data_IF_301522123235
#
_entry.id   IF_301522123235
#
_cell.length_a   1.000
_cell.length_b   1.000
_cell.length_c   1.000
_cell.angle_alpha   90.00
_cell.angle_beta   90.00
_cell.angle_gamma   90.00
#
_symmetry.space_group_name_H-M   'P 1'
#
loop_
_entity.id
_entity.type
_entity.pdbx_description
1 polymer ?
#
# COMPACT_ATOMS: atom_id res chain seq x y z
N UNK A 1 17.50 5.55 -23.23
CA UNK A 1 15.84 6.10 -22.89
C UNK A 1 15.31 4.59 -23.26
N UNK A 2 14.96 4.14 -22.27
CA UNK A 2 14.45 2.65 -22.06
C UNK A 2 12.98 3.13 -22.26
N UNK A 3 12.16 2.76 -23.66
CA UNK A 3 11.11 2.73 -23.99
C UNK A 3 10.01 1.27 -23.15
N UNK A 4 9.66 1.62 -21.88
CA UNK A 4 8.85 0.89 -21.18
C UNK A 4 8.06 0.49 -22.38
N UNK A 5 7.99 -0.68 -23.24
CA UNK A 5 6.52 -1.30 -24.09
C UNK A 5 5.09 -0.68 -23.08
N UNK A 6 4.58 -0.12 -23.61
CA UNK A 6 3.20 0.72 -22.89
C UNK A 6 2.27 -0.51 -23.21
N UNK A 7 2.56 -1.97 -21.97
CA UNK A 7 2.08 -3.01 -21.96
C UNK A 7 0.15 -2.69 -21.81
N UNK A 8 -0.08 -3.68 -22.49
CA UNK A 8 -1.85 -3.16 -22.54
C UNK A 8 -2.60 -3.47 -20.97
N UNK A 9 -1.89 -3.85 -20.42
CA UNK A 9 -2.15 -3.92 -19.18
C UNK A 9 -1.83 -2.80 -18.23
N UNK A 10 -0.52 -2.21 -18.28
CA UNK A 10 -0.66 -0.58 -18.04
C UNK A 10 -1.41 0.14 -18.43
N UNK A 11 -1.89 0.32 -19.65
CA UNK A 11 -2.61 1.49 -20.11
C UNK A 11 -4.23 1.09 -19.37
N UNK A 12 -4.54 -0.17 -19.53
CA UNK A 12 -6.08 -0.12 -18.51
C UNK A 12 -5.70 0.05 -17.44
N UNK A 13 -4.90 0.28 -16.27
CA UNK A 13 -4.54 0.25 -15.03
C UNK A 13 -4.40 1.44 -15.02
N UNK A 14 -3.79 2.62 -15.44
CA UNK A 14 -3.81 3.66 -15.98
C UNK A 14 -4.83 4.65 -16.21
N UNK A 15 -6.00 4.07 -17.06
CA UNK A 15 -7.00 4.78 -17.58
C UNK A 15 -8.46 4.34 -16.31
N UNK A 16 -8.14 3.67 -14.90
CA UNK A 16 -9.12 3.42 -14.38
C UNK A 16 -9.65 4.44 -13.57
N UNK A 17 -10.52 4.59 -13.21
CA UNK A 17 -11.17 6.09 -12.46
C UNK A 17 -12.30 5.33 -11.96
N UNK A 18 -12.43 6.60 -10.64
CA UNK A 18 -13.24 6.06 -9.34
C UNK A 18 -13.76 4.94 -8.69
N UNK A 19 -14.44 4.35 -7.71
CA UNK A 19 -14.47 3.44 -7.16
C UNK A 19 -13.10 2.26 -7.78
N UNK A 20 -13.45 1.76 -9.02
CA UNK A 20 -12.65 0.89 -9.42
C UNK A 20 -10.85 1.06 -9.26
N UNK A 21 -10.54 2.27 -9.48
CA UNK A 21 -9.00 2.60 -9.05
C UNK A 21 -9.07 2.39 -7.53
N UNK A 22 -9.83 2.65 -7.04
CA UNK A 22 -9.28 2.33 -5.45
C UNK A 22 -10.02 0.75 -5.01
N UNK A 23 -10.25 0.30 -5.56
CA UNK A 23 -10.65 -1.19 -5.40
C UNK A 23 -9.27 -2.50 -5.70
N UNK A 24 -9.01 -1.98 -6.94
CA UNK A 24 -7.62 -2.44 -7.61
C UNK A 24 -6.16 -1.86 -6.65
N UNK A 25 -6.71 -1.01 -5.95
CA UNK A 25 -5.60 0.01 -5.30
C UNK A 25 -5.24 -1.47 -3.82
N UNK A 26 -6.26 -1.31 -3.21
CA UNK A 26 -6.74 -2.33 -1.96
C UNK A 26 -6.32 -3.56 -2.09
N UNK A 27 -6.70 -4.17 -3.81
CA UNK A 27 -6.67 -5.61 -4.26
C UNK A 27 -4.74 -5.50 -4.48
N UNK A 28 -4.13 -4.29 -4.88
CA UNK A 28 -2.25 -4.72 -4.88
C UNK A 28 -1.86 -4.42 -3.57
N UNK A 29 -2.55 -4.11 -2.37
CA UNK A 29 -2.22 -3.92 -1.26
C UNK A 29 -2.36 -5.22 -0.29
N UNK A 30 -3.49 -5.91 -0.55
CA UNK A 30 -3.73 -7.50 -0.25
C UNK A 30 -2.98 -8.56 -0.68
N UNK A 31 -2.62 -7.72 -1.69
CA UNK A 31 -1.34 -8.79 -2.57
C UNK A 31 0.20 -9.05 -2.43
N UNK A 32 0.38 -7.70 -1.67
CA UNK A 32 1.80 -7.33 -1.26
C UNK A 32 1.66 -7.87 -0.11
N UNK A 33 0.67 -8.16 1.01
CA UNK A 33 0.46 -8.93 2.13
C UNK A 33 0.53 -10.43 2.20
N UNK A 34 0.64 -10.49 1.35
CA UNK A 34 0.88 -12.19 0.90
C UNK A 34 2.91 -12.64 0.89
N UNK A 35 3.49 -11.62 0.69
CA UNK A 35 4.68 -11.57 0.92
C UNK A 35 4.98 -11.94 2.41
N UNK A 36 3.64 -11.48 3.49
CA UNK A 36 4.38 -11.58 4.80
C UNK A 36 3.75 -13.15 4.96
N UNK A 37 4.18 -13.54 6.41
CA UNK A 37 3.67 -15.51 6.76
C UNK A 37 2.22 -15.25 6.80
N UNK A 38 1.78 -16.14 6.74
CA UNK A 38 2.00 -17.58 6.57
C UNK A 38 2.31 -17.98 5.05
N UNK A 39 2.34 -17.20 4.14
CA UNK A 39 2.77 -17.50 2.78
C UNK A 39 3.92 -17.03 1.77
N UNK A 40 4.88 -16.53 2.50
CA UNK A 40 5.75 -16.21 2.15
C UNK A 40 6.28 -16.02 1.01
N UNK A 41 4.93 -15.47 0.13
CA UNK A 41 5.34 -15.20 -0.74
C UNK A 41 5.86 -13.59 -1.68
N UNK A 42 7.13 -13.49 -1.46
CA UNK A 42 7.85 -12.68 -1.85
C UNK A 42 7.80 -11.81 -3.06
N UNK A 43 7.51 -12.61 -3.75
CA UNK A 43 7.05 -12.79 -5.20
C UNK A 43 6.23 -11.49 -5.80
N UNK A 44 5.06 -12.20 -4.62
CA UNK A 44 3.74 -11.11 -4.50
C UNK A 44 4.22 -9.55 -4.26
N UNK A 45 5.31 -9.07 -3.77
CA UNK A 45 5.70 -7.89 -3.58
C UNK A 45 5.64 -7.11 -5.26
N UNK A 46 6.27 -7.91 -6.01
CA UNK A 46 6.66 -7.63 -7.00
C UNK A 46 5.32 -6.49 -8.11
N UNK A 47 4.71 -7.45 -8.35
CA UNK A 47 3.17 -7.00 -8.76
C UNK A 47 2.55 -5.74 -7.88
N UNK A 48 2.74 -6.33 -6.82
CA UNK A 48 1.82 -5.18 -5.82
C UNK A 48 2.76 -4.01 -5.67
N UNK A 49 3.93 -3.82 -5.38
CA UNK A 49 4.67 -2.64 -5.74
C UNK A 49 4.53 -1.87 -7.01
N UNK A 50 4.80 -2.67 -8.26
CA UNK A 50 5.02 -2.01 -9.47
C UNK A 50 3.14 -1.43 -10.12
N UNK A 51 2.44 -2.30 -9.64
CA UNK A 51 0.91 -2.11 -9.97
C UNK A 51 0.84 -0.14 -8.88
N UNK A 52 1.11 -0.31 -7.47
CA UNK A 52 1.18 1.04 -6.73
C UNK A 52 1.76 2.21 -7.35
N UNK A 53 3.06 1.76 -7.81
CA UNK A 53 4.29 3.09 -8.58
C UNK A 53 3.21 3.68 -10.04
N UNK A 54 2.35 2.73 -11.13
CA UNK A 54 2.17 2.80 -12.32
C UNK A 54 0.77 4.40 -11.76
N UNK A 55 0.09 3.46 -10.25
CA UNK A 55 -1.00 4.14 -9.90
C UNK A 55 -0.60 5.69 -9.58
N UNK A 56 0.28 5.61 -8.92
CA UNK A 56 0.75 7.04 -7.79
C UNK A 56 1.73 7.83 -9.33
N UNK A 57 2.25 7.49 -10.39
CA UNK A 57 2.84 7.78 -11.36
C UNK A 57 1.84 8.13 -12.74
N UNK A 58 0.15 7.54 -12.47
CA UNK A 58 -0.66 7.82 -13.44
C UNK A 58 -0.96 9.55 -12.84
N UNK A 59 -1.66 9.94 -14.14
CA UNK A 59 -2.41 11.69 -13.86
C UNK A 59 -2.97 12.00 -13.08
N UNK A 60 -2.51 12.52 -11.80
CA UNK A 60 -3.28 13.06 -10.78
C UNK A 60 -2.88 13.84 -9.84
N UNK A 61 -3.41 14.80 -9.02
CA UNK A 61 -2.61 15.58 -7.94
C UNK A 61 -2.56 14.83 -6.89
N UNK A 62 -1.96 15.56 -5.95
CA UNK A 62 -0.66 14.89 -4.98
C UNK A 62 -2.41 14.17 -3.78
N UNK A 63 -3.29 14.79 -3.80
CA UNK A 63 -4.28 14.11 -3.05
C UNK A 63 -5.16 12.61 -3.79
N UNK A 64 -4.90 12.25 -4.95
CA UNK A 64 -4.61 10.85 -5.74
C UNK A 64 -4.31 10.63 -5.41
N UNK A 65 -2.08 10.67 -5.12
CA UNK A 65 -1.74 9.90 -4.76
C UNK A 65 -1.85 9.42 -3.22
N UNK A 66 -2.69 10.42 -2.31
CA UNK A 66 -2.80 9.74 -1.03
C UNK A 66 -3.64 8.86 -0.85
N UNK A 67 -4.68 9.10 -1.78
CA UNK A 67 -5.70 7.94 -1.86
C UNK A 67 -5.34 6.81 -2.13
N UNK A 68 -4.42 7.01 -3.42
CA UNK A 68 -3.62 5.36 -3.67
C UNK A 68 -2.59 5.02 -2.36
N UNK A 69 -1.95 5.76 -1.93
CA UNK A 69 -1.22 5.32 -0.87
C UNK A 69 -2.02 4.81 0.06
N UNK A 70 -3.36 5.33 0.92
CA UNK A 70 -4.00 5.12 2.14
C UNK A 70 -4.45 3.79 1.39
N UNK A 71 -5.20 3.50 0.32
CA UNK A 71 -6.21 2.57 -0.26
C UNK A 71 -5.31 0.86 -0.43
N UNK A 72 -4.19 1.56 -0.85
CA UNK A 72 -3.08 0.56 -0.73
C UNK A 72 -2.43 -0.47 0.38
N UNK A 73 -2.45 0.86 1.55
CA UNK A 73 -1.60 0.75 3.08
C UNK A 73 -3.07 -0.30 3.07
N UNK A 74 -4.33 0.33 3.21
CA UNK A 74 -5.36 -0.19 4.26
C UNK A 74 -5.71 -1.55 3.39
N UNK A 75 -5.67 -1.90 2.38
CA UNK A 75 -5.27 -3.27 2.08
C UNK A 75 -4.26 -4.39 2.33
N UNK A 76 -3.19 -3.84 2.46
CA UNK A 76 -2.06 -4.07 3.00
C UNK A 76 -2.09 -4.66 4.64
N UNK A 77 -2.59 -3.69 5.22
CA UNK A 77 -2.57 -3.87 6.66
C UNK A 77 -3.44 -4.12 7.52
N UNK A 78 -5.40 -4.68 6.38
CA UNK A 78 -6.12 -5.19 6.64
C UNK A 78 -6.07 -7.05 6.56
N UNK A 79 -4.91 -7.01 5.67
CA UNK A 79 -4.62 -8.86 5.40
C UNK A 79 -3.40 -8.93 6.30
N UNK A 80 -2.60 -7.75 6.46
CA UNK A 80 -1.66 -8.42 7.48
C UNK A 80 -1.64 -8.50 8.92
N UNK A 81 -2.63 -7.76 9.31
CA UNK A 81 -2.95 -7.53 10.81
C UNK A 81 -4.23 -8.75 10.97
N UNK A 82 -4.25 -9.77 10.09
CA UNK A 82 -5.42 -10.82 10.67
C UNK A 82 -5.30 -11.00 12.22
N UNK A 83 -4.10 -11.16 12.26
CA UNK A 83 -3.59 -12.45 13.57
C UNK A 83 -3.77 -11.12 15.08
N UNK A 84 -4.34 -9.93 14.81
CA UNK A 84 -4.95 -9.26 15.76
C UNK A 84 -6.38 -9.52 16.17
N UNK A 85 -6.90 -10.06 15.39
CA UNK A 85 -8.30 -10.82 15.90
C UNK A 85 -8.12 -11.71 16.01
N UNK A 86 -7.07 -12.08 16.32
CA UNK A 86 -7.10 -13.90 17.02
C UNK A 86 -6.84 -13.36 18.30
N UNK A 87 -6.41 -12.77 18.80
CA UNK A 87 -5.97 -11.78 20.25
C UNK A 87 -7.70 -11.77 20.78
N UNK A 88 -8.28 -11.34 20.41
CA UNK A 88 -9.48 -10.87 20.73
C UNK A 88 -10.33 -12.17 20.70
N UNK A 89 -10.22 -12.88 19.50
CA UNK A 89 -11.50 -13.59 19.85
C UNK A 89 -10.82 -15.14 20.53
N UNK A 90 -10.13 -14.71 21.48
CA UNK A 90 -9.83 -16.28 22.41
C UNK A 90 -10.68 -15.86 23.82
N UNK A 91 -11.80 -14.36 23.67
CA UNK A 91 -12.62 -14.61 24.32
C UNK A 91 -14.12 -13.66 23.94
N UNK A 92 -14.29 -14.63 23.13
CA UNK A 92 -15.19 -14.10 21.81
C UNK A 92 -16.58 -13.39 22.36
N UNK A 93 -17.15 -14.60 23.72
CA UNK A 93 -18.56 -14.12 24.25
C UNK A 93 -18.48 -12.16 24.69
N UNK A 94 -17.02 -11.91 25.04
CA UNK A 94 -16.66 -10.15 25.67
C UNK A 94 -16.18 -9.70 24.24
N UNK A 95 -15.15 -9.82 23.52
CA UNK A 95 -14.23 -9.34 22.82
C UNK A 95 -14.46 -9.32 21.07
N UNK A 96 -15.51 -10.39 20.86
CA UNK A 96 -14.91 -10.85 19.21
C UNK A 96 -15.99 -9.76 18.47
N UNK A 97 -16.99 -8.83 18.97
CA UNK A 97 -17.35 -7.83 18.37
C UNK A 97 -16.36 -6.37 18.28
N UNK A 98 -15.33 -6.37 19.11
CA UNK A 98 -14.43 -5.61 18.48
C UNK A 98 -13.40 -5.92 17.33
N UNK A 99 -13.32 -6.71 17.06
CA UNK A 99 -12.53 -7.56 16.75
C UNK A 99 -12.32 -6.75 15.00
N UNK A 100 -13.18 -6.82 14.45
CA UNK A 100 -12.92 -5.91 13.09
C UNK A 100 -12.98 -4.45 13.80
N UNK A 101 -13.77 -3.73 14.36
CA UNK A 101 -13.08 -2.06 14.52
C UNK A 101 -11.39 -2.38 15.10
N UNK A 102 -10.61 -3.32 15.81
CA UNK A 102 -9.48 -3.00 16.10
C UNK A 102 -8.43 -3.42 14.86
N UNK A 103 -8.36 -4.33 14.02
CA UNK A 103 -7.97 -4.66 12.69
C UNK A 103 -8.33 -3.67 11.67
N UNK A 104 -9.68 -3.08 11.55
CA UNK A 104 -9.63 -2.14 10.06
C UNK A 104 -9.08 -1.03 10.81
N UNK A 105 -9.38 -0.36 12.06
CA UNK A 105 -9.48 0.75 12.81
C UNK A 105 -7.50 0.74 12.73
N UNK A 106 -6.68 -0.36 13.09
CA UNK A 106 -5.47 -0.10 13.20
C UNK A 106 -5.06 -0.04 11.72
N UNK A 107 -5.78 -0.91 11.46
CA UNK A 107 -5.06 -0.64 9.38
C UNK A 107 -5.20 0.35 8.72
N UNK A 108 -6.55 1.21 9.16
CA UNK A 108 -6.99 2.54 8.66
C UNK A 108 -5.71 3.54 8.93
N UNK A 109 -5.15 3.56 10.54
CA UNK A 109 -4.17 4.31 10.42
C UNK A 109 -3.02 4.53 10.28
N UNK A 110 -2.22 2.49 10.46
CA UNK A 110 -1.08 2.43 9.56
C UNK A 110 -1.11 2.90 7.83
N UNK A 111 -2.02 2.77 7.52
CA UNK A 111 -2.04 3.44 5.98
C UNK A 111 -1.37 4.25 5.85
N UNK A 112 -1.92 5.40 6.74
CA UNK A 112 -1.24 7.10 6.64
C UNK A 112 0.42 6.74 6.21
N UNK A 113 1.05 5.78 6.67
CA UNK A 113 2.42 5.71 6.08
C UNK A 113 2.67 5.86 4.90
N UNK A 114 2.07 4.84 4.50
CA UNK A 114 2.13 4.68 2.42
C UNK A 114 1.51 5.95 1.86
N UNK A 115 0.27 6.10 2.29
CA UNK A 115 0.09 7.96 1.80
C UNK A 115 0.37 8.47 1.71
N UNK A 116 1.64 9.18 3.01
CA UNK A 116 2.26 10.21 2.91
C UNK A 116 3.70 9.30 2.04
N UNK A 117 4.69 8.34 1.60
CA UNK A 117 5.73 8.00 0.39
C UNK A 117 4.85 8.35 -0.34
N UNK A 118 3.97 8.06 -1.21
CA UNK A 118 2.72 7.86 -1.90
C UNK A 118 3.02 9.36 -2.51
N UNK A 119 2.35 10.29 -1.35
CA UNK A 119 2.61 11.95 -1.87
C UNK A 119 4.09 12.03 -2.19
N UNK A 120 4.84 11.93 -1.16
CA UNK A 120 6.22 12.61 -1.33
C UNK A 120 6.92 12.03 -2.89
N UNK A 121 6.22 10.66 -2.69
CA UNK A 121 7.26 10.19 -4.15
C UNK A 121 6.58 10.87 -5.83
N UNK A 122 5.43 10.99 -5.42
CA UNK A 122 4.36 12.07 -6.29
C UNK A 122 5.13 13.47 -6.35
N UNK A 123 5.11 14.58 -5.49
CA UNK A 123 6.06 15.44 -5.64
C UNK A 123 7.35 15.08 -5.73
N UNK A 124 8.39 14.45 -5.88
CA UNK A 124 9.57 14.10 -5.92
C UNK A 124 9.44 13.94 -7.56
N UNK A 125 8.82 13.16 -8.01
CA UNK A 125 8.57 12.68 -9.70
C UNK A 125 8.51 13.99 -10.85
N UNK A 126 8.69 15.29 -9.78
CA UNK A 126 9.06 16.17 -11.07
C UNK A 126 10.48 16.78 -10.95
N UNK A 127 11.31 16.44 -10.52
CA UNK A 127 12.62 16.11 -10.00
C UNK A 127 13.74 14.99 -10.62
N UNK A 128 12.84 13.91 -10.33
CA UNK A 128 13.86 12.58 -11.26
C UNK A 128 12.83 11.99 -12.19
N UNK A 129 13.30 11.35 -13.32
CA UNK A 129 12.86 10.76 -13.95
C UNK A 129 13.58 8.92 -14.21
N UNK A 130 12.64 8.05 -14.61
CA UNK A 130 13.16 6.77 -14.93
C UNK A 130 13.87 5.92 -13.68
N UNK A 131 14.33 5.60 -13.23
CA UNK A 131 15.12 4.79 -12.51
C UNK A 131 15.24 5.44 -11.09
N UNK A 132 15.62 6.75 -10.95
CA UNK A 132 15.59 7.98 -10.12
C UNK A 132 14.23 8.28 -9.28
N UNK A 133 13.01 7.93 -9.85
CA UNK A 133 11.86 7.95 -9.44
C UNK A 133 11.52 6.20 -8.75
N UNK A 134 11.96 5.26 -9.14
CA UNK A 134 11.97 3.70 -7.88
C UNK A 134 12.84 3.81 -6.86
N UNK A 135 14.18 4.90 -6.99
CA UNK A 135 15.18 4.90 -5.79
C UNK A 135 14.56 5.90 -4.86
N UNK A 136 14.01 6.61 -5.24
CA UNK A 136 13.40 7.94 -4.46
C UNK A 136 11.80 6.91 -3.11
N UNK A 137 11.11 6.64 -4.75
CA UNK A 137 10.25 5.40 -3.86
C UNK A 137 11.04 4.55 -2.97
N UNK A 138 11.59 3.47 -3.41
CA UNK A 138 12.43 2.82 -2.44
C UNK A 138 13.16 3.43 -1.42
N UNK A 139 13.56 4.53 -0.92
CA UNK A 139 14.04 5.09 -0.25
C UNK A 139 13.09 5.58 1.17
N UNK A 140 12.17 6.45 0.50
CA UNK A 140 11.30 6.71 1.05
C UNK A 140 10.22 5.89 2.01
N UNK A 141 9.98 4.57 0.92
CA UNK A 141 9.18 3.17 1.54
C UNK A 141 10.26 2.82 3.14
N UNK A 142 11.66 2.88 2.56
CA UNK A 142 11.92 1.78 3.98
C UNK A 142 12.15 3.15 4.97
N UNK A 143 12.56 3.76 4.76
CA UNK A 143 12.38 5.75 5.92
C UNK A 143 10.99 5.41 6.70
N UNK A 144 9.78 5.50 5.77
CA UNK A 144 8.74 5.39 6.69
C UNK A 144 8.48 4.01 7.47
N UNK A 145 8.92 2.88 6.56
CA UNK A 145 8.56 2.10 7.96
C UNK A 145 9.56 1.79 8.77
N UNK A 146 10.75 1.94 8.75
CA UNK A 146 11.75 2.50 9.91
C UNK A 146 10.62 3.56 11.07
N UNK A 147 10.30 4.65 10.26
CA UNK A 147 9.63 5.65 11.05
C UNK A 147 8.47 5.20 11.97
N UNK A 148 7.39 4.38 11.20
CA UNK A 148 6.44 3.47 11.73
C UNK A 148 6.92 2.43 12.57
N UNK A 149 8.34 1.55 12.46
CA UNK A 149 8.53 0.94 13.61
C UNK A 149 8.67 1.23 14.77
N UNK A 150 9.49 2.75 14.93
CA UNK A 150 9.49 3.59 16.23
C UNK A 150 8.33 3.91 16.58
N UNK A 151 7.41 4.25 15.85
CA UNK A 151 6.25 5.00 16.69
C UNK A 151 5.42 4.36 16.87
N UNK A 152 4.80 3.02 16.34
CA UNK A 152 4.25 1.93 17.15
C UNK A 152 4.99 1.20 17.79
N UNK A 153 5.95 0.83 17.74
CA UNK A 153 6.90 -0.07 18.66
C UNK A 153 6.77 -1.28 18.24
N UNK A 154 7.01 -1.45 17.05
CA UNK A 154 7.27 -3.15 16.19
C UNK A 154 6.16 -3.05 15.26
N UNK A 155 4.59 -2.50 15.00
CA UNK A 155 4.14 -2.72 14.36
C UNK A 155 4.28 -2.47 12.73
#
# INVERSE_FOLDING_TARGET
MVNFVKSRLYLRVIALGGWRRWALTFLLGVLAAGAMAPLHGVFLLVPGLSGLLWLVFSKGTARAAFGVGWWFGFGHFSAGLYWVANALLTYPDRFGWMAPFAVFGLAAVLALFPACVTVLTRLSARRCSGIGRVLVFAALWTTFEWLRSWVFTGF
#
